data_IF_324319469022
#
_entry.id   IF_324319469022
#
_cell.length_a   1.000
_cell.length_b   1.000
_cell.length_c   1.000
_cell.angle_alpha   90.00
_cell.angle_beta   90.00
_cell.angle_gamma   90.00
#
_symmetry.space_group_name_H-M   'P 1'
#
loop_
_entity.id
_entity.type
_entity.pdbx_description
1 polymer ?
#
# COMPACT_ATOMS: atom_id res chain seq x y z
N UNK A 1 -33.97 63.58 48.97
CA UNK A 1 -32.64 62.59 48.66
C UNK A 1 -32.62 61.69 47.91
N UNK A 2 -33.52 61.49 46.17
CA UNK A 2 -32.91 62.25 45.10
C UNK A 2 -31.20 62.28 45.32
N UNK A 3 -30.82 61.13 44.37
CA UNK A 3 -29.25 60.94 43.92
C UNK A 3 -28.67 59.25 45.08
N UNK A 4 -28.91 58.61 44.78
CA UNK A 4 -28.41 56.91 44.76
C UNK A 4 -29.24 56.03 44.13
N UNK A 5 -30.26 55.89 43.44
CA UNK A 5 -30.65 55.12 43.31
C UNK A 5 -30.68 54.78 41.22
N UNK A 6 -30.09 55.78 41.17
CA UNK A 6 -29.20 55.35 39.24
C UNK A 6 -27.86 55.17 38.85
N UNK A 7 -27.07 54.65 40.37
CA UNK A 7 -25.80 54.37 39.91
C UNK A 7 -25.65 52.68 39.90
N UNK A 8 -26.63 51.94 40.54
CA UNK A 8 -26.60 50.53 40.57
C UNK A 8 -27.07 49.95 39.78
N UNK A 9 -28.23 51.07 38.51
CA UNK A 9 -28.36 50.05 37.34
C UNK A 9 -27.76 50.32 35.82
N UNK A 10 -26.37 50.91 35.91
CA UNK A 10 -25.51 50.86 35.25
C UNK A 10 -24.11 50.37 35.07
N UNK A 11 -24.34 49.19 36.29
CA UNK A 11 -23.10 48.42 36.25
C UNK A 11 -23.46 46.90 35.90
N UNK A 12 -24.47 46.67 35.29
CA UNK A 12 -25.03 45.41 34.68
C UNK A 12 -24.60 44.95 32.95
N UNK A 13 -24.20 45.97 32.66
CA UNK A 13 -24.06 46.41 30.88
C UNK A 13 -22.91 46.40 30.64
N UNK A 14 -21.96 46.28 31.29
CA UNK A 14 -20.42 46.27 30.60
C UNK A 14 -19.39 45.01 31.08
N UNK A 15 -19.94 44.14 31.09
CA UNK A 15 -19.13 42.70 31.03
C UNK A 15 -18.72 42.07 29.91
N UNK A 16 -19.28 42.17 28.78
CA UNK A 16 -19.29 41.46 27.35
C UNK A 16 -18.24 41.85 26.15
N UNK A 17 -17.21 42.45 27.25
CA UNK A 17 -15.61 42.39 26.84
C UNK A 17 -14.70 42.20 27.78
N UNK A 18 -13.42 41.25 27.55
CA UNK A 18 -12.43 40.72 28.27
C UNK A 18 -12.26 39.73 29.39
N UNK A 19 -13.18 38.60 28.74
CA UNK A 19 -11.83 37.90 29.75
C UNK A 19 -11.59 36.77 28.30
N UNK A 20 -10.18 36.81 27.05
CA UNK A 20 -9.68 36.16 26.82
C UNK A 20 -9.12 35.26 27.15
N UNK A 21 -8.60 34.14 26.83
CA UNK A 21 -7.67 33.07 27.28
C UNK A 21 -7.68 32.48 28.64
N UNK A 22 -8.45 30.85 28.66
CA UNK A 22 -7.71 30.43 29.15
C UNK A 22 -8.79 29.17 29.04
N UNK A 23 -8.64 28.45 27.72
CA UNK A 23 -9.78 26.81 27.61
C UNK A 23 -8.57 25.95 28.32
N UNK A 24 -9.19 25.51 29.31
CA UNK A 24 -8.88 24.13 30.37
C UNK A 24 -9.20 22.87 29.06
N UNK A 25 -8.96 22.73 28.01
CA UNK A 25 -9.04 21.45 27.55
C UNK A 25 -8.38 20.34 28.06
N UNK A 26 -9.16 19.57 29.06
CA UNK A 26 -9.04 18.49 29.31
C UNK A 26 -8.53 17.12 28.83
N UNK A 27 -7.93 17.05 28.39
CA UNK A 27 -6.98 16.26 27.23
C UNK A 27 -7.07 14.97 28.24
N UNK A 28 -7.62 14.21 28.02
CA UNK A 28 -7.94 13.03 28.26
C UNK A 28 -6.77 12.01 27.19
N UNK A 29 -4.91 11.74 27.56
CA UNK A 29 -4.75 11.45 27.03
C UNK A 29 -4.70 10.22 26.49
N UNK A 30 -5.42 9.72 25.67
CA UNK A 30 -5.46 8.54 24.63
C UNK A 30 -3.89 8.93 23.80
N UNK A 31 -3.18 8.45 23.77
CA UNK A 31 -1.64 8.34 22.77
C UNK A 31 -2.33 7.49 22.03
N UNK A 32 -3.08 8.21 21.07
CA UNK A 32 -3.50 7.53 19.83
C UNK A 32 -2.19 7.81 18.60
N UNK A 33 -1.24 6.96 18.42
CA UNK A 33 0.02 7.11 17.71
C UNK A 33 -1.13 7.73 16.26
N UNK A 34 -1.45 8.70 16.34
CA UNK A 34 -1.89 9.36 15.04
C UNK A 34 -0.99 9.53 14.22
N UNK A 35 -0.02 8.63 13.53
CA UNK A 35 0.88 9.07 12.68
C UNK A 35 0.47 10.30 11.62
N UNK A 36 0.78 11.43 11.37
CA UNK A 36 0.53 12.34 11.17
C UNK A 36 0.35 12.56 9.45
N UNK A 37 -0.80 12.60 8.65
CA UNK A 37 -0.72 12.56 7.27
C UNK A 37 0.67 14.00 6.74
N UNK A 38 1.63 13.38 6.45
CA UNK A 38 2.90 14.22 5.60
C UNK A 38 2.47 14.91 4.83
N UNK A 39 1.35 16.09 4.95
CA UNK A 39 1.66 17.13 3.70
C UNK A 39 2.49 17.84 3.69
N UNK A 40 4.10 17.52 3.50
CA UNK A 40 4.96 18.22 2.73
C UNK A 40 6.28 16.72 2.40
N UNK A 41 7.00 16.70 1.88
CA UNK A 41 8.12 15.76 0.85
C UNK A 41 8.54 15.55 2.10
N UNK A 42 7.86 13.90 1.95
CA UNK A 42 9.04 12.72 3.30
C UNK A 42 10.20 12.90 2.30
N UNK A 43 11.28 12.98 3.00
CA UNK A 43 12.73 12.43 2.96
C UNK A 43 13.14 11.01 2.26
N UNK A 44 13.72 10.55 1.19
CA UNK A 44 13.79 9.39 0.40
C UNK A 44 14.08 8.03 1.63
N UNK A 45 13.25 8.01 2.87
CA UNK A 45 13.22 6.70 3.13
C UNK A 45 11.61 6.06 4.26
N UNK A 46 11.13 7.22 4.02
CA UNK A 46 9.58 7.22 4.54
C UNK A 46 8.74 7.67 3.37
N UNK A 47 7.98 6.47 2.53
CA UNK A 47 7.00 6.61 1.75
C UNK A 47 5.47 7.27 2.30
N UNK A 48 4.84 8.05 0.99
CA UNK A 48 3.47 8.67 2.09
C UNK A 48 2.29 7.47 1.95
N UNK A 49 2.44 6.73 1.16
CA UNK A 49 1.53 5.49 1.22
C UNK A 49 1.93 4.11 0.67
N UNK A 50 2.98 3.53 1.33
CA UNK A 50 3.68 2.12 0.71
C UNK A 50 2.30 1.29 0.64
N UNK A 51 1.60 1.21 1.15
CA UNK A 51 -0.32 0.08 1.00
C UNK A 51 -0.57 0.20 -0.48
N UNK A 52 -0.22 1.24 -0.82
CA UNK A 52 -1.04 1.53 -2.36
C UNK A 52 -0.40 0.99 -3.39
N UNK A 53 0.70 0.84 -3.32
CA UNK A 53 1.54 -0.34 -4.59
C UNK A 53 0.76 -1.80 -5.11
N UNK A 54 -0.25 -2.36 -3.75
CA UNK A 54 -0.83 -3.98 -3.76
C UNK A 54 -2.11 -3.37 -4.67
N UNK A 55 -2.35 -2.01 -4.55
CA UNK A 55 -3.73 -1.80 -5.43
C UNK A 55 -3.50 -1.32 -6.94
N UNK A 56 -2.63 -0.75 -6.95
CA UNK A 56 -1.95 0.01 -8.41
C UNK A 56 -1.19 -1.00 -9.32
N UNK A 57 -0.54 -1.63 -9.02
CA UNK A 57 -0.02 -3.17 -9.53
C UNK A 57 -1.21 -3.53 -10.84
N UNK A 58 -2.46 -3.55 -10.34
CA UNK A 58 -4.00 -4.31 -11.44
C UNK A 58 -4.40 -2.75 -12.34
N UNK A 59 -3.95 -1.65 -12.20
CA UNK A 59 -4.40 -0.64 -12.79
C UNK A 59 -3.77 0.26 -13.19
N UNK A 60 -2.54 0.52 -12.81
CA UNK A 60 -1.63 1.45 -13.16
C UNK A 60 -0.28 0.90 -14.23
N UNK A 61 0.03 1.77 -15.39
CA UNK A 61 1.13 1.39 -16.34
C UNK A 61 2.72 1.88 -15.32
N UNK A 62 3.49 1.44 -16.60
CA UNK A 62 4.83 1.77 -15.66
C UNK A 62 5.22 2.95 -15.64
N UNK A 63 4.65 4.50 -16.74
CA UNK A 63 4.96 4.89 -16.69
C UNK A 63 4.23 5.84 -15.55
N UNK A 64 2.70 5.47 -15.29
CA UNK A 64 1.74 6.16 -14.00
C UNK A 64 2.45 5.77 -12.76
N UNK A 65 3.16 4.24 -12.23
CA UNK A 65 4.01 4.22 -11.40
C UNK A 65 5.23 4.78 -11.07
N UNK A 66 6.30 4.82 -11.94
CA UNK A 66 7.17 5.96 -12.04
C UNK A 66 7.09 7.71 -11.82
N UNK A 67 6.10 8.39 -12.25
CA UNK A 67 5.39 9.10 -11.71
C UNK A 67 5.03 9.56 -10.36
N UNK A 68 4.52 8.50 -9.64
CA UNK A 68 4.20 8.16 -8.02
C UNK A 68 5.33 8.17 -7.68
N UNK A 69 6.34 7.57 -7.81
CA UNK A 69 7.77 7.55 -7.60
C UNK A 69 8.89 8.98 -7.43
N UNK A 70 8.38 9.40 -8.45
CA UNK A 70 8.86 11.01 -8.74
C UNK A 70 8.37 11.58 -7.57
N UNK A 71 6.82 11.88 -7.16
CA UNK A 71 6.13 12.25 -6.05
C UNK A 71 6.51 12.22 -4.56
N UNK A 72 7.45 11.37 -4.65
CA UNK A 72 7.80 10.67 -3.57
C UNK A 72 6.25 9.83 -2.23
N UNK A 73 5.67 9.39 -3.84
CA UNK A 73 4.75 7.99 -2.91
C UNK A 73 4.88 7.13 -2.52
N UNK A 74 5.93 6.54 -2.96
CA UNK A 74 6.45 4.92 -2.11
C UNK A 74 7.77 5.28 -1.44
N UNK A 75 7.91 4.55 -0.59
CA UNK A 75 9.24 4.48 -0.01
C UNK A 75 10.40 3.35 -0.61
N UNK A 76 11.58 3.85 -0.49
CA UNK A 76 12.73 2.82 -0.73
C UNK A 76 12.59 1.47 -1.01
N UNK A 77 12.23 0.80 -0.04
CA UNK A 77 11.65 -0.60 -0.05
C UNK A 77 10.31 -1.04 -0.65
N UNK A 78 9.66 -0.48 -0.97
CA UNK A 78 8.81 -0.58 -1.84
C UNK A 78 8.90 -0.25 -3.70
N UNK A 79 9.95 0.88 -3.43
CA UNK A 79 10.34 0.78 -4.93
C UNK A 79 11.40 -0.42 -5.41
N UNK A 80 12.06 -0.69 -4.48
CA UNK A 80 13.14 -2.04 -4.74
C UNK A 80 11.85 -3.25 -4.50
N UNK A 81 10.56 -3.38 -4.22
CA UNK A 81 10.03 -4.31 -4.30
C UNK A 81 9.25 -4.17 -5.81
N UNK A 82 8.69 -3.17 -6.45
CA UNK A 82 8.38 -2.90 -7.98
C UNK A 82 9.29 -3.16 -8.53
N UNK A 83 10.38 -3.23 -8.52
CA UNK A 83 11.22 -3.15 -9.53
C UNK A 83 11.80 -4.94 -9.77
N UNK A 84 11.57 -5.61 -8.48
CA UNK A 84 11.77 -7.13 -8.54
C UNK A 84 10.48 -7.36 -9.26
N UNK A 85 9.52 -6.94 -8.67
CA UNK A 85 8.30 -7.75 -9.52
C UNK A 85 8.35 -7.21 -10.94
N UNK A 86 9.24 -6.74 -11.13
CA UNK A 86 9.73 -6.74 -12.55
C UNK A 86 8.76 -5.78 -13.66
N UNK A 87 8.68 -4.76 -12.47
CA UNK A 87 7.61 -3.22 -12.85
C UNK A 87 9.09 -1.83 -13.10
N UNK A 88 8.75 -1.47 -13.68
CA UNK A 88 9.11 0.08 -13.90
C UNK A 88 10.88 -0.06 -14.06
N UNK A 89 11.19 -1.30 -15.04
CA UNK A 89 12.84 -1.83 -15.08
C UNK A 89 13.74 -1.16 -16.35
N UNK A 90 12.45 0.03 -16.83
CA UNK A 90 13.22 0.81 -18.05
C UNK A 90 13.95 2.48 -17.02
N UNK A 91 13.25 2.37 -15.81
CA UNK A 91 14.07 3.42 -15.28
C UNK A 91 15.08 2.90 -14.15
N UNK A 92 15.55 2.18 -14.14
CA UNK A 92 15.73 2.02 -12.94
C UNK A 92 17.15 2.98 -13.13
N UNK A 93 18.39 2.48 -13.57
CA UNK A 93 19.24 3.74 -13.70
C UNK A 93 18.91 4.95 -13.54
N UNK A 94 18.00 5.78 -13.78
CA UNK A 94 17.13 7.03 -12.99
C UNK A 94 17.21 6.78 -11.83
N UNK A 95 16.29 5.62 -11.23
CA UNK A 95 16.39 5.72 -9.65
C UNK A 95 17.54 5.90 -9.11
N UNK A 96 18.29 4.93 -9.54
CA UNK A 96 20.11 4.85 -9.44
C UNK A 96 20.79 6.65 -8.91
N UNK A 97 20.44 7.05 -10.41
CA UNK A 97 21.34 8.47 -10.53
C UNK A 97 20.47 9.18 -9.31
N UNK A 98 19.13 9.45 -9.39
CA UNK A 98 18.49 10.15 -8.92
C UNK A 98 18.30 10.04 -6.57
N UNK A 99 18.73 8.49 -7.06
CA UNK A 99 19.13 8.05 -5.53
C UNK A 99 17.55 7.93 -4.63
N UNK A 100 17.03 6.85 -5.51
CA UNK A 100 15.63 6.37 -4.93
C UNK A 100 16.02 5.22 -4.51
N UNK A 101 16.78 4.43 -5.11
CA UNK A 101 17.22 3.09 -4.70
C UNK A 101 18.77 2.74 -4.83
N UNK A 102 19.18 2.11 -4.10
CA UNK A 102 20.77 1.65 -3.46
C UNK A 102 21.62 1.69 -5.52
N UNK A 103 22.46 2.04 -5.22
CA UNK A 103 23.55 1.87 -6.37
C UNK A 103 23.89 0.31 -6.61
N UNK A 104 24.29 -0.28 -6.13
CA UNK A 104 24.51 -2.04 -6.21
C UNK A 104 22.49 -2.41 -5.97
N UNK A 105 21.68 -2.10 -6.20
CA UNK A 105 20.52 -2.81 -6.17
C UNK A 105 20.45 -3.22 -7.76
N UNK A 106 20.32 -4.59 -7.54
CA UNK A 106 20.03 -5.16 -8.89
C UNK A 106 18.41 -6.12 -8.84
N UNK A 107 17.38 -5.98 -9.73
CA UNK A 107 16.30 -6.47 -9.54
C UNK A 107 16.14 -7.77 -10.34
N UNK A 108 16.03 -8.83 -9.14
CA UNK A 108 15.29 -10.04 -9.72
C UNK A 108 14.81 -10.26 -10.90
N UNK A 109 13.98 -10.12 -12.14
CA UNK A 109 14.00 -10.15 -13.01
C UNK A 109 14.59 -9.71 -14.22
N UNK A 110 15.94 -8.85 -13.83
CA UNK A 110 17.19 -8.66 -14.96
C UNK A 110 17.35 -9.51 -15.76
N UNK A 111 16.90 -10.07 -16.91
CA UNK A 111 17.85 -10.83 -18.09
C UNK A 111 18.61 -9.36 -18.98
N UNK A 112 19.39 -9.68 -19.45
CA UNK A 112 20.41 -8.37 -20.04
C UNK A 112 19.61 -8.06 -21.14
N UNK A 113 19.16 -7.05 -21.30
CA UNK A 113 18.67 -6.43 -22.41
C UNK A 113 19.33 -5.54 -23.53
N UNK A 114 19.87 -5.76 -24.44
CA UNK A 114 20.70 -4.54 -25.11
C UNK A 114 20.25 -3.58 -25.11
N UNK A 115 20.00 -2.65 -25.15
CA UNK A 115 18.97 -1.35 -26.22
C UNK A 115 20.11 -0.79 -26.29
N UNK A 116 20.43 -0.54 -27.75
CA UNK A 116 21.39 -0.04 -28.61
C UNK A 116 21.27 2.06 -27.95
N UNK A 117 21.97 2.53 -27.06
CA UNK A 117 22.21 4.01 -27.58
C UNK A 117 22.71 5.02 -28.13
N UNK A 118 22.61 5.38 -29.36
CA UNK A 118 23.14 6.25 -30.19
C UNK A 118 24.00 7.29 -29.57
N UNK A 119 25.08 7.49 -30.49
CA UNK A 119 26.17 8.10 -30.18
C UNK A 119 25.82 9.81 -30.19
N UNK A 120 26.53 10.54 -29.07
CA UNK A 120 27.17 11.82 -29.06
C UNK A 120 28.12 11.57 -28.47
N UNK A 121 29.88 11.83 -29.00
CA UNK A 121 30.85 12.62 -28.57
C UNK A 121 30.93 13.47 -27.62
N UNK A 122 32.23 13.25 -26.90
CA UNK A 122 33.59 14.01 -26.62
C UNK A 122 34.30 13.81 -25.90
N UNK A 123 35.33 14.04 -26.02
CA UNK A 123 36.73 13.74 -26.14
C UNK A 123 37.09 13.32 -24.30
N UNK A 124 38.77 12.77 -23.95
CA UNK A 124 39.54 12.92 -24.21
C UNK A 124 40.33 11.76 -22.96
N UNK A 125 41.84 11.42 -23.00
CA UNK A 125 42.93 11.11 -23.67
C UNK A 125 43.44 9.75 -23.17
N UNK A 126 44.43 8.89 -24.09
CA UNK A 126 44.75 7.66 -23.87
C UNK A 126 46.01 7.66 -23.30
N UNK A 127 46.84 7.20 -22.39
CA UNK A 127 48.24 6.37 -22.19
C UNK A 127 48.03 4.60 -21.47
N UNK A 128 48.37 3.86 -21.73
CA UNK A 128 49.60 3.96 -22.50
C UNK A 128 50.08 2.40 -22.89
N UNK A 129 50.28 1.59 -23.91
CA UNK A 129 51.86 0.74 -23.88
C UNK A 129 51.60 -0.49 -23.78
N UNK A 130 51.97 -1.79 -24.20
CA UNK A 130 52.52 -2.01 -25.99
C UNK A 130 52.82 -3.03 -25.73
N UNK A 131 53.15 -3.79 -26.62
CA UNK A 131 53.57 -4.90 -27.43
C UNK A 131 53.08 -6.33 -28.34
N UNK A 132 52.83 -6.03 -28.99
CA UNK A 132 52.79 -7.04 -30.35
C UNK A 132 52.92 -8.98 -30.54
N UNK A 133 52.63 -9.14 -31.33
CA UNK A 133 52.42 -8.94 -33.18
C UNK A 133 52.55 -10.88 -33.54
N UNK A 134 51.88 -11.19 -34.26
CA UNK A 134 52.50 -12.45 -34.88
C UNK A 134 51.42 -12.07 -36.03
N UNK A 135 51.71 -12.13 -37.50
CA UNK A 135 51.44 -12.77 -38.44
C UNK A 135 52.34 -13.28 -39.72
N UNK A 136 52.81 -14.55 -40.02
CA UNK A 136 52.69 -14.48 -41.38
C UNK A 136 53.19 -16.41 -41.72
N UNK A 137 52.36 -16.81 -42.96
CA UNK A 137 52.99 -18.00 -43.98
C UNK A 137 53.81 -18.96 -43.33
N UNK A 138 53.24 -19.82 -43.48
CA UNK A 138 54.26 -20.79 -45.27
C UNK A 138 52.94 -21.78 -46.13
N UNK A 139 53.32 -22.19 -47.04
CA UNK A 139 52.60 -23.02 -47.89
C UNK A 139 53.15 -24.95 -47.93
N UNK A 140 52.22 -25.49 -48.46
CA UNK A 140 52.18 -26.61 -49.22
C UNK A 140 53.34 -27.19 -49.46
N UNK A 141 53.43 -28.83 -49.62
CA UNK A 141 54.36 -29.95 -50.23
C UNK A 141 53.60 -30.71 -50.29
N UNK A 142 53.22 -31.60 -51.62
CA UNK A 142 52.20 -32.95 -51.64
C UNK A 142 53.18 -34.23 -51.31
N UNK A 143 52.38 -34.89 -50.95
CA UNK A 143 52.95 -36.56 -51.71
C UNK A 143 51.54 -37.53 -51.53
N UNK A 144 51.81 -37.52 -52.77
CA UNK A 144 50.54 -38.76 -53.47
C UNK A 144 50.63 -40.24 -52.93
N UNK A 145 49.93 -40.86 -52.26
CA UNK A 145 49.70 -42.35 -51.87
C UNK A 145 48.61 -43.09 -52.35
N UNK A 146 48.52 -43.51 -53.62
CA UNK A 146 47.17 -44.30 -54.02
C UNK A 146 47.04 -45.36 -53.11
N UNK A 147 46.19 -45.36 -52.80
CA UNK A 147 44.83 -46.70 -52.02
C UNK A 147 44.04 -46.51 -52.52
N UNK A 148 43.49 -47.94 -53.06
CA UNK A 148 42.40 -47.84 -53.53
C UNK A 148 41.17 -48.68 -52.97
N UNK A 149 40.60 -47.32 -51.87
CA UNK A 149 39.49 -47.77 -50.86
C UNK A 149 37.84 -47.33 -51.55
N UNK A 150 37.00 -48.67 -51.66
CA UNK A 150 35.69 -48.73 -52.42
C UNK A 150 35.16 -47.32 -51.65
N UNK A 151 34.85 -46.37 -52.81
CA UNK A 151 34.16 -45.16 -52.13
C UNK A 151 32.77 -45.77 -52.00
N UNK A 152 32.63 -45.72 -50.60
CA UNK A 152 31.23 -45.90 -50.08
C UNK A 152 31.06 -44.44 -50.11
N UNK A 153 29.78 -44.23 -51.08
CA UNK A 153 29.36 -42.47 -51.45
C UNK A 153 29.28 -42.12 -49.93
N UNK A 154 30.03 -40.69 -49.71
CA UNK A 154 29.44 -39.58 -48.27
C UNK A 154 28.49 -39.22 -48.79
N UNK A 155 27.41 -39.31 -47.73
CA UNK A 155 26.06 -38.59 -47.80
C UNK A 155 25.99 -37.26 -47.94
N UNK A 156 24.91 -36.88 -48.91
CA UNK A 156 24.71 -35.45 -49.43
C UNK A 156 24.44 -34.81 -48.18
N UNK A 157 24.81 -33.34 -48.48
CA UNK A 157 23.99 -32.54 -47.30
C UNK A 157 22.54 -32.37 -46.99
N UNK A 158 21.60 -32.70 -48.65
CA UNK A 158 20.56 -32.98 -48.23
C UNK A 158 19.47 -34.02 -48.11
N UNK A 159 20.72 -35.26 -48.04
CA UNK A 159 20.23 -36.38 -47.24
C UNK A 159 20.43 -35.94 -45.49
N UNK A 160 21.45 -35.68 -45.41
CA UNK A 160 22.07 -35.40 -43.88
C UNK A 160 21.07 -34.46 -43.16
N UNK A 161 20.13 -33.23 -43.79
CA UNK A 161 19.61 -32.08 -43.39
C UNK A 161 18.10 -32.59 -43.35
N UNK A 162 17.38 -33.78 -44.27
CA UNK A 162 16.73 -34.50 -43.91
C UNK A 162 16.64 -35.69 -42.83
N UNK A 163 17.81 -36.07 -42.23
CA UNK A 163 17.74 -37.49 -41.73
C UNK A 163 17.67 -36.84 -40.02
N UNK A 164 16.99 -36.01 -39.95
CA UNK A 164 16.76 -35.37 -38.35
C UNK A 164 15.61 -35.81 -38.10
N UNK A 165 15.76 -36.81 -36.76
CA UNK A 165 14.67 -37.46 -36.12
C UNK A 165 14.57 -37.21 -34.54
N UNK A 166 13.26 -37.01 -34.22
CA UNK A 166 12.89 -36.63 -32.74
C UNK A 166 13.05 -37.75 -31.85
N UNK A 167 13.95 -38.31 -31.04
CA UNK A 167 14.11 -39.42 -29.88
C UNK A 167 14.03 -39.17 -29.22
N UNK A 168 13.48 -37.78 -28.30
CA UNK A 168 12.99 -37.62 -27.18
C UNK A 168 12.39 -36.45 -26.30
N UNK A 169 10.95 -36.81 -26.17
CA UNK A 169 10.35 -35.54 -25.71
C UNK A 169 9.52 -35.51 -24.15
N UNK A 170 10.45 -34.28 -23.58
CA UNK A 170 9.72 -34.43 -22.55
C UNK A 170 8.47 -33.09 -22.20
N UNK A 171 7.38 -33.24 -21.73
CA UNK A 171 6.33 -31.89 -22.12
C UNK A 171 6.62 -30.95 -20.64
N UNK A 172 6.35 -29.88 -21.02
CA UNK A 172 6.55 -28.74 -20.11
C UNK A 172 5.68 -28.68 -19.25
N UNK A 173 6.03 -28.63 -18.08
CA UNK A 173 4.76 -28.20 -16.70
C UNK A 173 4.39 -26.73 -16.37
N UNK A 174 3.98 -26.83 -15.12
CA UNK A 174 3.37 -25.24 -14.59
C UNK A 174 4.70 -24.36 -14.65
N UNK A 175 6.05 -24.59 -14.34
CA UNK A 175 6.85 -24.26 -13.69
C UNK A 175 8.18 -24.97 -14.15
N UNK A 176 8.45 -25.63 -14.80
CA UNK A 176 9.66 -26.37 -15.87
C UNK A 176 9.11 -26.45 -17.23
N UNK A 177 10.33 -25.53 -17.46
CA UNK A 177 10.46 -26.11 -19.08
C UNK A 177 10.21 -27.44 -19.61
N UNK A 178 9.48 -27.83 -20.84
CA UNK A 178 10.07 -29.21 -21.72
C UNK A 178 11.08 -29.20 -22.24
N UNK A 179 11.50 -30.20 -23.04
CA UNK A 179 12.06 -30.13 -24.59
C UNK A 179 12.16 -31.23 -25.37
N UNK A 180 12.33 -30.97 -26.59
CA UNK A 180 12.65 -32.09 -27.68
C UNK A 180 13.68 -32.23 -27.94
N UNK A 181 14.65 -33.15 -28.53
CA UNK A 181 15.72 -34.20 -28.59
C UNK A 181 15.29 -34.66 -29.93
N UNK A 182 16.30 -33.99 -30.55
CA UNK A 182 16.53 -34.66 -32.35
C UNK A 182 17.93 -35.00 -32.13
N UNK A 183 17.88 -36.36 -32.75
CA UNK A 183 19.01 -36.92 -33.35
C UNK A 183 19.28 -37.12 -35.04
N UNK A 184 20.23 -36.51 -35.40
CA UNK A 184 20.52 -36.89 -37.11
C UNK A 184 20.74 -38.49 -37.43
N UNK A 185 20.10 -39.23 -38.02
CA UNK A 185 20.60 -41.01 -37.89
C UNK A 185 22.04 -41.01 -39.07
N UNK A 186 22.62 -39.92 -39.94
CA UNK A 186 23.21 -40.65 -40.09
C UNK A 186 24.65 -39.66 -40.11
N UNK A 187 24.71 -38.71 -39.34
CA UNK A 187 25.52 -38.22 -38.52
C UNK A 187 25.71 -38.50 -36.87
N UNK A 188 24.58 -38.84 -36.15
CA UNK A 188 24.42 -39.24 -34.85
C UNK A 188 24.83 -37.82 -33.96
N UNK A 189 24.37 -36.45 -34.97
CA UNK A 189 24.80 -35.44 -34.12
C UNK A 189 23.56 -35.36 -33.22
N UNK A 190 23.26 -34.29 -32.22
CA UNK A 190 21.83 -33.69 -31.53
C UNK A 190 21.73 -32.69 -31.62
N UNK A 191 20.80 -32.14 -31.47
CA UNK A 191 19.76 -30.74 -31.30
C UNK A 191 18.67 -30.52 -30.37
N UNK A 192 18.76 -29.78 -29.26
CA UNK A 192 17.61 -29.81 -28.63
C UNK A 192 16.60 -28.29 -28.71
N UNK A 193 15.34 -28.65 -28.61
CA UNK A 193 14.55 -27.42 -28.63
C UNK A 193 13.61 -27.18 -27.28
N UNK A 194 13.71 -26.11 -26.61
CA UNK A 194 13.25 -25.67 -25.39
C UNK A 194 11.57 -25.78 -25.71
N UNK A 195 10.65 -26.08 -25.33
CA UNK A 195 9.29 -25.91 -24.77
C UNK A 195 9.06 -25.30 -23.61
N UNK A 196 8.74 -23.58 -23.52
CA UNK A 196 8.60 -23.04 -22.41
C UNK A 196 7.28 -23.31 -21.30
N UNK A 197 7.76 -23.31 -19.92
CA UNK A 197 6.83 -23.85 -19.25
C UNK A 197 5.68 -23.27 -19.78
N UNK A 198 4.54 -23.86 -19.29
CA UNK A 198 3.01 -23.76 -19.70
C UNK A 198 2.30 -22.14 -18.70
N UNK A 199 3.18 -22.06 -17.36
CA UNK A 199 2.69 -21.35 -16.93
C UNK A 199 1.04 -21.81 -15.89
N UNK A 200 0.90 -21.11 -14.78
CA UNK A 200 -0.55 -21.70 -14.12
C UNK A 200 -1.58 -20.84 -15.15
N UNK A 201 -2.39 -22.15 -14.57
CA UNK A 201 -4.23 -21.43 -15.44
C UNK A 201 -4.83 -21.51 -13.92
N UNK A 202 -4.60 -20.30 -12.83
CA UNK A 202 -5.44 -20.38 -12.04
C UNK A 202 -7.05 -19.76 -12.28
N UNK A 203 -8.25 -20.70 -10.97
CA UNK A 203 -9.67 -20.39 -11.36
C UNK A 203 -9.77 -20.13 -9.27
N UNK A 204 -10.05 -19.57 -9.64
CA UNK A 204 -11.40 -19.59 -7.92
C UNK A 204 -11.76 -20.59 -7.68
N UNK A 205 -11.65 -21.27 -5.97
CA UNK A 205 -12.18 -22.97 -6.35
C UNK A 205 -12.30 -22.20 -4.39
N UNK A 206 -12.75 -21.26 -3.68
CA UNK A 206 -13.27 -20.93 -2.96
C UNK A 206 -13.03 -19.31 -2.04
N UNK A 207 -14.19 -18.97 -2.00
CA UNK A 207 -14.14 -17.32 -1.34
C UNK A 207 -15.09 -17.65 -0.02
N UNK A 208 -14.24 -17.01 0.86
CA UNK A 208 -14.98 -16.50 2.19
C UNK A 208 -14.82 -15.33 2.29
N UNK A 209 -16.14 -14.65 2.60
CA UNK A 209 -16.55 -13.47 2.54
C UNK A 209 -16.34 -12.68 3.60
N UNK A 210 -15.69 -11.17 3.28
CA UNK A 210 -15.53 -10.47 3.85
C UNK A 210 -16.64 -9.57 4.59
N UNK A 211 -16.07 -9.51 6.48
CA UNK A 211 -17.09 -9.18 7.07
C UNK A 211 -16.98 -7.55 7.85
N UNK A 212 -17.90 -7.10 8.63
CA UNK A 212 -17.71 -5.62 9.30
C UNK A 212 -16.30 -5.30 9.49
N UNK A 213 -15.69 -6.55 10.09
CA UNK A 213 -14.45 -6.49 11.15
C UNK A 213 -12.82 -7.43 10.59
N UNK A 214 -13.42 -8.25 9.74
CA UNK A 214 -12.62 -9.19 9.51
C UNK A 214 -12.63 -9.45 7.98
N UNK A 215 -11.57 -9.87 7.19
CA UNK A 215 -11.10 -9.72 6.06
C UNK A 215 -11.49 -11.34 5.39
N UNK A 216 -12.48 -11.32 4.37
CA UNK A 216 -12.40 -12.36 3.80
C UNK A 216 -11.40 -12.84 2.49
N UNK A 217 -10.97 -13.62 2.34
CA UNK A 217 -10.21 -14.57 1.07
C UNK A 217 -10.83 -15.58 -0.16
N UNK A 218 -10.37 -15.19 -1.20
CA UNK A 218 -10.15 -15.91 -2.33
C UNK A 218 -9.19 -16.98 -2.28
N UNK A 219 -9.22 -18.40 -2.46
CA UNK A 219 -8.55 -19.13 -2.84
C UNK A 219 -8.18 -19.41 -4.57
N UNK A 220 -7.28 -19.20 -4.92
CA UNK A 220 -7.62 -19.52 -6.27
C UNK A 220 -6.20 -20.80 -6.35
N UNK A 221 -6.80 -22.11 -7.33
CA UNK A 221 -6.12 -23.46 -7.40
C UNK A 221 -5.64 -23.38 -8.77
N UNK A 222 -4.82 -23.87 -9.04
CA UNK A 222 -4.28 -24.16 -11.06
C UNK A 222 -4.98 -25.32 -11.27
N UNK A 223 -5.78 -25.71 -12.43
CA UNK A 223 -6.56 -26.58 -12.80
C UNK A 223 -5.37 -28.04 -12.81
N UNK A 224 -3.69 -27.34 -13.53
CA UNK A 224 -2.89 -28.08 -14.70
C UNK A 224 -2.25 -29.20 -13.04
N UNK A 225 -2.01 -28.01 -12.12
CA UNK A 225 -1.25 -28.84 -11.32
C UNK A 225 -1.17 -28.69 -9.49
N UNK A 226 -2.36 -28.43 -9.26
CA UNK A 226 -3.17 -27.95 -7.92
C UNK A 226 -2.14 -26.86 -7.01
N UNK A 227 -1.29 -26.36 -7.65
CA UNK A 227 -0.84 -24.89 -6.86
C UNK A 227 -2.04 -24.00 -6.24
N UNK A 228 -1.89 -23.28 -5.00
CA UNK A 228 -2.57 -22.52 -4.71
C UNK A 228 -1.97 -21.28 -3.82
N UNK A 229 -2.86 -20.22 -4.47
CA UNK A 229 -2.59 -18.67 -4.07
C UNK A 229 -3.52 -18.67 -3.44
N UNK A 230 -3.50 -17.60 -2.08
CA UNK A 230 -4.51 -16.74 -1.45
C UNK A 230 -4.68 -15.02 -1.60
N UNK A 231 -5.85 -14.56 -1.61
CA UNK A 231 -6.15 -13.22 -2.46
C UNK A 231 -7.00 -12.56 -1.06
N UNK A 232 -6.33 -11.45 0.10
CA UNK A 232 -7.14 -11.07 0.87
C UNK A 232 -8.21 -10.18 0.18
N UNK A 233 -9.54 -10.10 0.95
CA UNK A 233 -10.84 -9.58 1.00
C UNK A 233 -10.70 -8.72 1.58
N UNK A 234 -10.33 -7.41 1.90
CA UNK A 234 -10.49 -5.93 2.87
C UNK A 234 -11.81 -5.87 3.02
N UNK A 235 -11.62 -6.08 4.73
CA UNK A 235 -13.22 -5.90 5.37
C UNK A 235 -14.14 -4.81 4.85
N UNK A 236 -14.95 -5.04 5.14
CA UNK A 236 -16.33 -4.27 4.45
C UNK A 236 -16.53 -3.13 5.35
N UNK A 237 -15.70 -2.79 6.49
CA UNK A 237 -16.33 -1.70 7.49
C UNK A 237 -17.64 -1.80 7.84
N UNK A 238 -17.97 -0.84 8.74
CA UNK A 238 -19.41 -0.86 9.42
C UNK A 238 -19.94 0.56 8.37
N UNK A 239 -21.28 -0.10 8.40
CA UNK A 239 -22.00 1.25 8.25
C UNK A 239 -22.76 1.56 8.86
N UNK A 240 -22.58 2.79 9.07
CA UNK A 240 -23.64 3.90 9.57
C UNK A 240 -25.20 3.50 9.71
N UNK A 241 -25.90 3.23 10.40
CA UNK A 241 -27.27 3.04 10.72
C UNK A 241 -28.03 3.95 11.15
N UNK A 242 -28.75 3.35 11.65
CA UNK A 242 -30.07 4.39 12.23
C UNK A 242 -29.95 5.23 13.90
N UNK A 243 -29.81 6.62 14.65
CA UNK A 243 -29.50 6.67 15.74
C UNK A 243 -30.79 6.36 16.52
N UNK A 244 -30.38 5.73 17.55
CA UNK A 244 -31.56 4.95 18.74
C UNK A 244 -31.67 5.39 19.56
N UNK A 245 -32.51 6.03 20.37
CA UNK A 245 -32.80 6.64 21.76
C UNK A 245 -32.67 5.32 22.72
N UNK A 246 -31.74 5.42 23.33
CA UNK A 246 -31.93 3.85 24.20
C UNK A 246 -32.08 4.18 25.67
N UNK A 247 -32.05 5.57 26.52
CA UNK A 247 -32.40 6.60 26.76
C UNK A 247 -33.32 7.75 26.94
N UNK A 248 -33.99 7.85 27.27
CA UNK A 248 -34.60 8.98 27.26
C UNK A 248 -34.55 10.18 27.95
N UNK A 249 -34.02 11.34 27.66
CA UNK A 249 -33.84 12.25 28.30
C UNK A 249 -34.87 12.96 29.07
N UNK A 250 -34.80 12.65 30.32
CA UNK A 250 -35.38 13.63 31.89
C UNK A 250 -35.01 15.10 32.07
N UNK A 251 -36.09 15.42 32.78
CA UNK A 251 -36.26 16.63 33.60
C UNK A 251 -34.55 16.96 34.01
N UNK A 252 -34.17 16.41 34.87
CA UNK A 252 -32.47 16.33 35.35
C UNK A 252 -31.84 15.50 35.21
N UNK A 253 -32.27 14.38 34.51
CA UNK A 253 -31.53 13.27 33.73
C UNK A 253 -30.97 13.02 32.47
N UNK A 254 -29.48 13.13 31.89
CA UNK A 254 -29.30 13.02 30.32
C UNK A 254 -30.06 11.88 29.92
N UNK A 255 -30.25 12.10 28.85
CA UNK A 255 -30.29 10.52 27.96
C UNK A 255 -29.11 10.55 26.94
N UNK A 256 -29.63 9.15 26.36
CA UNK A 256 -28.13 8.19 25.50
C UNK A 256 -28.96 8.25 24.12
N UNK A 257 -28.31 8.46 22.92
CA UNK A 257 -28.92 7.78 21.89
C UNK A 257 -27.40 6.82 21.47
N UNK A 258 -27.20 5.98 20.51
CA UNK A 258 -26.50 4.90 19.86
C UNK A 258 -26.63 4.89 18.48
N UNK A 259 -25.67 4.65 17.92
CA UNK A 259 -25.63 4.97 15.94
C UNK A 259 -25.10 3.52 15.97
N UNK A 260 -25.67 1.93 15.25
CA UNK A 260 -25.64 1.01 15.42
C UNK A 260 -24.98 0.45 13.91
N UNK A 261 -24.62 0.10 13.85
CA UNK A 261 -23.63 -0.44 12.34
C UNK A 261 -25.31 -1.56 11.32
N UNK A 262 -25.80 -0.76 10.49
CA UNK A 262 -27.01 -1.83 10.22
C UNK A 262 -26.19 -2.89 9.35
N UNK A 263 -24.90 -3.28 8.93
CA UNK A 263 -25.25 -4.72 8.62
C UNK A 263 -24.42 -5.77 10.17
N UNK A 264 -23.88 -5.62 11.02
CA UNK A 264 -23.50 -6.77 12.01
C UNK A 264 -24.57 -6.27 13.39
N UNK A 265 -24.84 -5.18 13.40
CA UNK A 265 -25.25 -4.71 14.81
C UNK A 265 -24.39 -3.82 15.84
N UNK A 266 -23.27 -3.78 15.59
CA UNK A 266 -21.92 -3.56 16.29
C UNK A 266 -22.39 -1.35 17.03
N UNK A 267 -22.51 -1.41 18.40
CA UNK A 267 -22.54 0.42 18.14
C UNK A 267 -21.60 0.94 17.77
N UNK A 268 -21.32 1.68 16.64
CA UNK A 268 -20.67 2.71 16.48
C UNK A 268 -20.20 4.27 17.08
N UNK A 269 -21.16 4.62 17.27
CA UNK A 269 -20.96 5.46 18.33
C UNK A 269 -22.35 6.15 19.07
N UNK A 270 -22.05 6.89 20.75
CA UNK A 270 -22.56 7.04 21.42
C UNK A 270 -22.72 8.36 21.94
N UNK A 271 -23.48 9.26 21.60
CA UNK A 271 -23.88 10.19 22.18
C UNK A 271 -24.82 10.58 22.85
N UNK A 272 -24.58 12.06 23.86
CA UNK A 272 -25.69 12.15 25.29
C UNK A 272 -26.33 13.37 25.09
N UNK A 273 -27.92 13.51 24.77
CA UNK A 273 -28.61 13.98 24.74
C UNK A 273 -29.24 14.58 26.34
N UNK A 274 -29.00 16.16 25.87
CA UNK A 274 -28.65 16.90 27.26
C UNK A 274 -30.33 16.52 27.66
N UNK A 275 -30.67 16.79 29.17
CA UNK A 275 -31.69 17.19 29.96
C UNK A 275 -32.21 18.32 29.72
N UNK A 276 -33.87 18.09 29.40
CA UNK A 276 -34.64 19.09 29.27
C UNK A 276 -34.45 20.78 30.29
N UNK A 277 -33.89 20.76 31.49
CA UNK A 277 -34.17 22.03 31.89
C UNK A 277 -32.51 22.37 32.35
N UNK A 278 -32.21 23.48 31.88
CA UNK A 278 -30.72 24.12 31.67
C UNK A 278 -29.90 24.28 33.08
N UNK A 279 -30.88 23.93 33.98
CA UNK A 279 -30.17 23.85 35.53
C UNK A 279 -30.32 22.14 36.21
N UNK A 280 -29.16 21.70 36.71
CA UNK A 280 -28.98 20.45 37.04
C UNK A 280 -29.99 20.60 38.93
N UNK A 281 -30.62 19.07 38.80
CA UNK A 281 -31.17 19.02 39.89
C UNK A 281 -30.85 19.30 41.23
N UNK A 282 -29.56 19.64 41.63
CA UNK A 282 -28.53 19.88 43.01
C UNK A 282 -28.75 22.03 42.65
N UNK A 283 -29.04 21.88 41.68
CA UNK A 283 -28.83 23.72 41.58
C UNK A 283 -30.55 24.21 41.78
N UNK A 284 -31.19 23.58 41.04
CA UNK A 284 -32.79 24.18 41.59
C UNK A 284 -33.14 23.61 42.92
N UNK A 285 -32.69 22.18 44.04
CA UNK A 285 -32.78 22.13 45.11
C UNK A 285 -32.18 23.41 45.68
N UNK A 286 -30.91 23.80 45.58
CA UNK A 286 -30.17 24.64 46.23
C UNK A 286 -30.89 25.81 46.18
N UNK A 287 -31.42 26.75 44.60
CA UNK A 287 -32.14 28.17 44.47
C UNK A 287 -33.42 27.62 45.51
N UNK A 288 -34.34 26.55 45.53
CA UNK A 288 -35.27 26.55 46.56
C UNK A 288 -35.07 26.29 48.18
N UNK A 289 -33.77 25.62 48.16
CA UNK A 289 -33.27 26.08 49.82
C UNK A 289 -32.73 27.14 49.98
N UNK A 290 -32.16 27.94 49.52
CA UNK A 290 -31.94 29.32 49.63
C UNK A 290 -32.83 30.76 49.72
N UNK A 291 -34.26 30.41 48.81
CA UNK A 291 -35.44 30.79 48.93
C UNK A 291 -36.24 30.43 50.67
N UNK A 292 -36.33 29.38 50.60
CA UNK A 292 -36.84 28.78 52.22
C UNK A 292 -36.25 29.93 53.42
N UNK A 293 -34.93 29.27 53.31
CA UNK A 293 -34.07 30.13 54.13
C UNK A 293 -34.69 31.72 54.47
N UNK A 294 -33.71 32.36 53.26
CA UNK A 294 -34.41 33.59 53.01
C UNK A 294 -36.14 33.93 54.04
N UNK A 295 -36.59 33.48 53.02
CA UNK A 295 -38.14 33.55 53.67
C UNK A 295 -38.32 33.29 55.41
N UNK A 296 -37.51 32.30 55.65
CA UNK A 296 -37.42 32.03 57.27
C UNK A 296 -37.03 33.15 58.10
N UNK A 297 -35.76 33.92 57.55
CA UNK A 297 -34.91 35.08 57.94
C UNK A 297 -35.85 36.23 58.23
N UNK A 298 -36.49 36.42 56.88
CA UNK A 298 -37.37 37.90 57.06
C UNK A 298 -38.62 37.68 57.69
N UNK A 299 -39.42 36.59 58.18
CA UNK A 299 -40.27 35.87 59.24
C UNK A 299 -39.60 36.13 60.75
N UNK A 300 -38.56 35.73 60.73
CA UNK A 300 -37.98 36.17 62.07
C UNK A 300 -37.81 37.51 62.14
N UNK A 301 -37.53 38.48 61.38
CA UNK A 301 -37.22 40.09 61.41
C UNK A 301 -38.59 40.79 61.62
N UNK A 302 -39.61 39.94 60.88
CA UNK A 302 -40.65 40.93 60.79
C UNK A 302 -41.70 40.51 62.41
N UNK A 303 -41.13 39.50 62.68
CA UNK A 303 -41.49 38.99 64.08
C UNK A 303 -40.85 39.66 65.17
N UNK A 304 -39.80 39.96 64.80
CA UNK A 304 -38.81 40.77 65.97
C UNK A 304 -39.14 42.13 66.52
N UNK A 305 -39.32 42.84 64.68
CA UNK A 305 -39.65 44.06 64.16
C UNK A 305 -41.83 44.53 64.78
N UNK A 306 -42.27 43.11 65.60
CA UNK A 306 -43.44 43.38 65.80
C UNK A 306 -43.63 43.44 67.23
N UNK A 307 -42.82 43.00 67.68
CA UNK A 307 -42.11 42.54 69.24
C UNK A 307 -41.64 43.83 69.94
N UNK A 308 -41.46 44.87 69.54
CA UNK A 308 -40.37 45.89 69.93
C UNK A 308 -41.14 47.24 69.58
#
# INVERSE_FOLDING_TARGET
MKNKSKVLVTALLICVAAIGVNGTSINYGVRVHNEGIVIDGGEKTVGRNDADYKGMEKYCTDEEIYSCIEDAYFSTPVIEQILNDGRCLAYVDQLKAEGWIPQDFTPAGSKPSSTTQTETKAETPADNQTATSETKEQPKTETKTETKTETKAEPTQEEIDAAWEETERTEATCTEDGKIVYTNSITGDTKEESLPAAGHDYEVTETADATCTEDGTNTYTCKACGNTYEDAIPATGHAEGEWTVTKEAGMFTSGIKELTCEKCGEVLNTEEIPQTCPLPLAAVIGIVVAVVVIIGVIVVLVRRRKNI
#
